data_IF_353242740576
#
_entry.id   IF_353242740576
#
_cell.length_a   1.000
_cell.length_b   1.000
_cell.length_c   1.000
_cell.angle_alpha   90.00
_cell.angle_beta   90.00
_cell.angle_gamma   90.00
#
_symmetry.space_group_name_H-M   'P 1'
#
loop_
_entity.id
_entity.type
_entity.pdbx_description
1 polymer ?
#
# COMPACT_ATOMS: atom_id res chain seq x y z
N UNK A 1 -19.87 -22.46 -20.33
CA UNK A 1 -20.38 -21.64 -20.87
C UNK A 1 -20.38 -22.37 -22.75
N UNK A 2 -21.55 -22.25 -22.96
CA UNK A 2 -21.62 -22.67 -24.35
C UNK A 2 -21.19 -21.14 -25.36
N UNK A 3 -20.62 -21.40 -26.34
CA UNK A 3 -20.12 -20.28 -27.02
C UNK A 3 -21.50 -19.91 -28.28
N UNK A 4 -22.07 -18.86 -27.87
CA UNK A 4 -23.58 -18.69 -28.71
C UNK A 4 -23.23 -17.84 -30.03
N UNK A 5 -23.98 -18.45 -30.87
CA UNK A 5 -23.43 -18.38 -32.53
C UNK A 5 -23.16 -16.91 -32.75
N UNK A 6 -23.20 -15.81 -32.12
CA UNK A 6 -22.48 -14.50 -32.41
C UNK A 6 -21.10 -14.67 -32.17
N UNK A 7 -20.70 -15.61 -30.97
CA UNK A 7 -19.33 -15.81 -30.69
C UNK A 7 -18.45 -16.05 -32.03
N UNK A 8 -19.21 -16.74 -32.69
CA UNK A 8 -18.73 -17.53 -33.82
C UNK A 8 -17.83 -16.30 -35.08
N UNK A 9 -18.63 -15.31 -34.94
CA UNK A 9 -18.18 -14.14 -36.27
C UNK A 9 -16.87 -13.62 -35.48
N UNK A 10 -16.70 -13.59 -34.10
CA UNK A 10 -15.46 -13.16 -33.83
C UNK A 10 -14.38 -13.79 -33.94
N UNK A 11 -14.42 -15.05 -33.91
CA UNK A 11 -13.52 -16.37 -34.31
C UNK A 11 -12.96 -15.95 -35.81
N UNK A 12 -14.13 -15.40 -36.85
CA UNK A 12 -13.95 -15.04 -38.04
C UNK A 12 -13.16 -13.82 -38.56
N UNK A 13 -13.49 -12.65 -37.21
CA UNK A 13 -13.07 -11.45 -37.56
C UNK A 13 -11.85 -11.41 -37.58
N UNK A 14 -10.72 -12.18 -37.07
CA UNK A 14 -9.59 -12.54 -36.20
C UNK A 14 -8.70 -13.34 -37.40
N UNK A 15 -9.38 -14.21 -38.80
CA UNK A 15 -8.87 -14.08 -39.58
C UNK A 15 -7.97 -13.55 -40.44
N UNK A 16 -6.31 -13.70 -40.75
CA UNK A 16 -5.92 -13.11 -41.90
C UNK A 16 -5.51 -11.58 -40.78
N UNK A 17 -5.60 -11.41 -39.61
CA UNK A 17 -5.07 -10.15 -39.17
C UNK A 17 -3.38 -10.15 -38.33
N UNK A 18 -3.42 -11.05 -38.27
CA UNK A 18 -2.22 -11.91 -37.56
C UNK A 18 -2.04 -11.72 -36.49
N UNK A 19 -3.25 -11.59 -35.63
CA UNK A 19 -3.57 -12.02 -34.30
C UNK A 19 -3.42 -13.33 -33.64
N UNK A 20 -2.30 -13.07 -32.57
CA UNK A 20 -2.60 -14.36 -31.84
C UNK A 20 -3.81 -15.03 -31.39
N UNK A 21 -3.86 -16.72 -31.88
CA UNK A 21 -5.22 -17.69 -32.08
C UNK A 21 -4.41 -18.40 -30.47
N UNK A 22 -5.93 -18.92 -29.92
CA UNK A 22 -5.46 -20.21 -29.14
C UNK A 22 -5.83 -21.53 -29.73
N UNK A 23 -6.33 -21.43 -31.79
CA UNK A 23 -6.70 -22.41 -32.23
C UNK A 23 -8.22 -22.59 -31.16
N UNK A 24 -9.27 -21.95 -31.31
CA UNK A 24 -10.85 -22.28 -30.68
C UNK A 24 -11.58 -22.01 -32.03
N UNK A 25 -11.97 -23.39 -32.57
CA UNK A 25 -12.79 -23.58 -33.75
C UNK A 25 -14.43 -23.49 -33.69
N UNK A 26 -14.75 -22.70 -34.49
CA UNK A 26 -16.23 -22.89 -34.97
C UNK A 26 -16.91 -23.36 -34.35
N UNK A 27 -17.86 -23.35 -33.23
CA UNK A 27 -18.73 -24.28 -32.57
C UNK A 27 -18.49 -25.38 -31.42
N UNK A 28 -17.16 -25.06 -30.83
CA UNK A 28 -16.56 -25.40 -29.78
C UNK A 28 -17.33 -24.68 -28.48
N UNK A 29 -17.17 -25.69 -27.53
CA UNK A 29 -17.60 -24.71 -25.92
C UNK A 29 -16.53 -24.85 -25.20
N UNK A 30 -16.07 -23.89 -24.49
CA UNK A 30 -15.51 -24.36 -23.42
C UNK A 30 -15.98 -23.39 -21.89
N UNK A 31 -15.45 -23.63 -20.89
CA UNK A 31 -15.80 -22.76 -19.32
C UNK A 31 -15.49 -21.53 -19.72
N UNK A 32 -15.26 -20.74 -18.92
CA UNK A 32 -14.55 -19.63 -18.59
C UNK A 32 -13.39 -19.51 -17.68
N UNK A 33 -13.34 -20.56 -17.13
CA UNK A 33 -11.43 -20.59 -16.58
C UNK A 33 -10.60 -21.47 -18.21
N UNK A 34 -11.35 -22.30 -18.98
CA UNK A 34 -10.42 -22.56 -20.30
C UNK A 34 -10.29 -21.55 -20.75
N UNK A 35 -11.49 -20.93 -21.12
CA UNK A 35 -11.51 -19.64 -21.96
C UNK A 35 -10.07 -18.48 -21.14
N UNK A 36 -10.21 -18.14 -20.18
CA UNK A 36 -8.66 -17.34 -19.56
C UNK A 36 -7.62 -18.40 -19.17
N UNK A 37 -7.36 -19.30 -19.74
CA UNK A 37 -6.04 -20.01 -20.53
C UNK A 37 -5.61 -19.71 -21.39
N UNK A 38 -6.79 -19.79 -22.61
CA UNK A 38 -6.76 -19.42 -23.64
C UNK A 38 -6.32 -18.21 -23.99
N UNK A 39 -6.76 -17.37 -23.68
CA UNK A 39 -6.45 -16.06 -23.79
C UNK A 39 -5.18 -15.65 -22.58
N UNK A 40 -4.32 -16.75 -21.51
CA UNK A 40 -3.47 -15.77 -20.66
C UNK A 40 -2.50 -16.52 -21.26
N UNK A 41 -2.36 -17.98 -21.94
CA UNK A 41 -1.45 -18.83 -22.31
C UNK A 41 -0.39 -17.77 -23.48
N UNK A 42 -1.35 -18.91 -24.60
CA UNK A 42 -0.82 -18.34 -26.07
C UNK A 42 -1.83 -16.91 -26.36
N UNK A 43 -2.21 -16.20 -25.85
CA UNK A 43 -2.06 -15.28 -25.77
C UNK A 43 -3.76 -14.95 -26.87
N UNK A 44 -4.29 -15.69 -26.94
CA UNK A 44 -5.48 -16.24 -27.67
C UNK A 44 -6.64 -14.93 -27.50
N UNK A 45 -6.62 -14.03 -28.66
CA UNK A 45 -7.56 -12.79 -29.29
C UNK A 45 -9.25 -13.09 -29.22
N UNK A 46 -9.41 -14.01 -29.76
CA UNK A 46 -10.57 -14.97 -29.89
C UNK A 46 -11.08 -15.65 -28.45
N UNK A 47 -10.66 -16.08 -27.27
CA UNK A 47 -10.70 -16.23 -26.23
C UNK A 47 -11.09 -15.26 -25.49
N UNK A 48 -10.16 -13.91 -25.32
CA UNK A 48 -10.16 -12.80 -24.75
C UNK A 48 -11.72 -11.86 -25.63
N UNK A 49 -11.89 -11.90 -26.53
CA UNK A 49 -13.41 -11.50 -26.89
C UNK A 49 -14.61 -12.19 -26.77
N UNK A 50 -14.32 -13.42 -26.56
CA UNK A 50 -15.36 -14.23 -26.01
C UNK A 50 -15.39 -13.69 -24.39
N UNK A 51 -14.83 -14.04 -23.67
CA UNK A 51 -15.16 -13.56 -22.57
C UNK A 51 -15.31 -11.88 -21.90
N UNK A 52 -15.05 -11.17 -22.58
CA UNK A 52 -15.56 -10.10 -22.94
C UNK A 52 -17.12 -9.90 -23.69
N UNK A 53 -17.74 -10.76 -24.52
CA UNK A 53 -18.44 -10.87 -24.95
C UNK A 53 -19.84 -11.45 -23.75
N UNK A 54 -19.06 -12.06 -23.41
CA UNK A 54 -19.96 -12.97 -21.96
C UNK A 54 -19.93 -12.45 -20.95
N UNK A 55 -19.10 -11.70 -20.10
CA UNK A 55 -19.18 -10.46 -19.19
C UNK A 55 -19.64 -9.45 -19.84
N UNK A 56 -19.73 -8.90 -20.77
CA UNK A 56 -20.33 -7.36 -21.45
C UNK A 56 -21.58 -7.35 -21.66
N UNK A 57 -22.41 -8.79 -21.21
CA UNK A 57 -23.66 -9.43 -21.62
C UNK A 57 -24.10 -9.09 -23.26
N UNK A 58 -23.24 -9.47 -24.03
CA UNK A 58 -23.45 -9.30 -25.42
C UNK A 58 -22.68 -8.31 -26.15
N UNK A 59 -21.99 -7.59 -25.54
CA UNK A 59 -21.55 -5.69 -26.20
C UNK A 59 -19.94 -5.72 -25.14
N UNK A 60 -19.52 -6.00 -26.58
CA UNK A 60 -17.39 -5.70 -26.63
C UNK A 60 -17.32 -4.16 -25.91
N UNK A 61 -18.00 -3.35 -26.65
CA UNK A 61 -18.13 -2.13 -26.26
C UNK A 61 -18.11 -1.96 -24.56
N UNK A 62 -19.36 -2.76 -24.21
CA UNK A 62 -19.64 -2.13 -22.91
C UNK A 62 -18.80 -2.90 -22.07
N UNK A 63 -17.87 -4.28 -22.28
CA UNK A 63 -17.23 -4.60 -21.43
C UNK A 63 -15.57 -3.86 -21.58
N UNK A 64 -15.32 -3.24 -22.52
CA UNK A 64 -14.42 -2.16 -22.60
C UNK A 64 -14.81 -0.95 -21.29
N UNK A 65 -16.42 -0.08 -21.56
CA UNK A 65 -16.21 0.48 -20.60
C UNK A 65 -16.13 0.23 -19.03
N UNK A 66 -16.59 -1.13 -19.04
CA UNK A 66 -16.51 -2.11 -17.81
C UNK A 66 -14.98 -1.81 -17.46
N UNK A 67 -14.05 -2.41 -18.59
CA UNK A 67 -12.80 -2.21 -18.40
C UNK A 67 -11.86 -0.96 -17.70
N UNK A 68 -12.06 0.46 -18.21
CA UNK A 68 -12.08 1.76 -18.23
C UNK A 68 -12.37 1.81 -16.71
N UNK A 69 -14.17 1.46 -16.18
CA UNK A 69 -14.80 1.84 -14.63
C UNK A 69 -13.59 1.01 -13.94
N UNK A 70 -12.81 -0.12 -13.65
CA UNK A 70 -12.54 -0.79 -13.24
C UNK A 70 -10.84 -0.48 -13.45
N UNK A 71 -9.84 0.27 -14.17
CA UNK A 71 -8.73 0.49 -14.20
C UNK A 71 -9.00 2.44 -13.48
N UNK A 72 -9.87 2.98 -13.60
CA UNK A 72 -10.59 4.18 -12.79
C UNK A 72 -10.57 3.98 -11.07
N UNK A 73 -11.31 2.94 -10.69
CA UNK A 73 -11.39 2.79 -9.79
C UNK A 73 -10.27 2.06 -8.95
N UNK A 74 -8.92 1.25 -9.43
CA UNK A 74 -7.51 0.79 -8.97
C UNK A 74 -7.10 2.58 -9.07
N UNK A 75 -7.30 3.20 -9.68
CA UNK A 75 -6.32 4.70 -9.72
C UNK A 75 -5.51 4.70 -10.93
N UNK A 76 -6.07 3.63 -12.01
CA UNK A 76 -5.04 3.95 -13.46
C UNK A 76 -5.59 4.37 -13.86
N UNK A 77 -5.41 5.78 -13.96
CA UNK A 77 -6.09 6.89 -14.48
C UNK A 77 -5.22 7.68 -15.80
N UNK A 78 -4.18 6.83 -16.25
CA UNK A 78 -3.83 7.19 -17.52
C UNK A 78 -3.55 6.25 -18.27
N UNK A 79 -4.87 5.38 -17.93
CA UNK A 79 -5.17 3.95 -18.97
C UNK A 79 -6.45 4.44 -19.94
N UNK A 80 -6.76 3.71 -21.00
CA UNK A 80 -7.88 3.86 -21.54
C UNK A 80 -8.12 2.22 -22.87
N UNK A 81 -8.95 1.71 -22.37
CA UNK A 81 -9.34 0.67 -23.37
C UNK A 81 -10.43 0.58 -23.99
N UNK A 82 -9.94 0.27 -25.29
CA UNK A 82 -10.95 0.18 -26.82
C UNK A 82 -11.56 -1.26 -26.75
N UNK A 83 -10.89 -2.31 -26.23
CA UNK A 83 -10.74 -3.72 -26.91
C UNK A 83 -10.61 -4.67 -25.78
N UNK A 84 -11.35 -6.09 -25.67
CA UNK A 84 -10.83 -6.73 -24.81
C UNK A 84 -9.48 -7.34 -25.05
N UNK A 85 -8.76 -7.71 -26.09
CA UNK A 85 -7.73 -8.25 -26.53
C UNK A 85 -6.33 -7.87 -26.81
N UNK A 86 -6.40 -6.36 -26.78
CA UNK A 86 -5.09 -5.06 -26.43
C UNK A 86 -5.06 -5.19 -28.43
N UNK A 87 -5.36 -5.64 -29.21
CA UNK A 87 -5.27 -4.95 -30.19
C UNK A 87 -5.11 -3.88 -30.61
N UNK A 88 -4.11 -3.38 -31.90
CA UNK A 88 -4.19 -1.76 -31.33
C UNK A 88 -5.39 -1.14 -31.92
N UNK A 89 -5.04 0.32 -31.14
CA UNK A 89 -5.80 1.25 -31.47
C UNK A 89 -5.18 2.42 -31.30
N UNK A 90 -5.15 3.58 -31.93
CA UNK A 90 -4.73 5.13 -31.39
C UNK A 90 -5.09 5.48 -29.58
N UNK A 91 -6.65 5.03 -29.16
CA UNK A 91 -6.76 5.31 -28.52
C UNK A 91 -7.12 4.31 -27.28
N UNK A 92 -6.23 2.94 -27.28
CA UNK A 92 -5.86 2.35 -26.63
C UNK A 92 -4.41 1.92 -26.19
N UNK A 93 -4.62 3.02 -24.78
CA UNK A 93 -3.36 2.98 -24.38
C UNK A 93 -2.97 2.87 -22.79
N UNK A 94 -1.82 2.83 -21.99
CA UNK A 94 -1.55 2.92 -20.36
C UNK A 94 -0.40 2.77 -20.07
N UNK A 95 0.37 3.22 -19.33
CA UNK A 95 1.40 3.66 -18.76
C UNK A 95 2.13 2.57 -17.55
N UNK A 96 3.13 2.13 -17.57
CA UNK A 96 3.88 1.16 -16.74
C UNK A 96 3.30 0.86 -15.00
N UNK A 97 3.07 2.12 -14.94
CA UNK A 97 2.65 2.23 -13.48
C UNK A 97 1.22 2.05 -13.51
N UNK A 98 0.29 2.41 -14.17
CA UNK A 98 -1.21 1.85 -14.68
C UNK A 98 -1.41 0.03 -14.63
N UNK A 99 -0.17 -0.31 -15.47
CA UNK A 99 -0.12 -1.44 -15.61
C UNK A 99 0.15 -2.22 -14.25
N UNK A 100 1.37 -1.70 -13.52
CA UNK A 100 1.11 -2.21 -12.30
C UNK A 100 -0.03 -2.16 -11.15
N UNK A 101 -0.53 -1.28 -11.07
CA UNK A 101 -1.69 -0.99 -10.09
C UNK A 101 -2.92 -2.49 -10.56
N UNK A 102 -3.38 -2.27 -11.84
CA UNK A 102 -3.89 -3.11 -12.65
C UNK A 102 -3.35 -4.90 -12.04
N UNK A 103 -2.32 -5.11 -12.39
CA UNK A 103 -1.36 -6.41 -12.42
C UNK A 103 -1.71 -6.55 -11.04
N UNK A 104 -1.45 -5.81 -9.96
CA UNK A 104 -1.25 -6.41 -8.15
C UNK A 104 -2.73 -6.36 -7.79
N UNK A 105 -4.03 -5.68 -8.57
CA UNK A 105 -5.08 -6.15 -7.99
C UNK A 105 -5.56 -7.46 -8.57
N UNK A 106 -5.05 -8.07 -10.02
CA UNK A 106 -5.40 -9.23 -10.22
C UNK A 106 -4.58 -10.13 -9.83
N UNK A 107 -3.35 -9.90 -8.96
CA UNK A 107 -2.74 -11.12 -8.78
C UNK A 107 -3.39 -11.52 -7.20
N UNK A 108 -3.87 -10.46 -6.35
CA UNK A 108 -5.43 -11.01 -5.39
C UNK A 108 -5.89 -12.17 -5.60
N UNK A 109 -6.44 -12.55 -6.84
CA UNK A 109 -7.19 -13.68 -7.44
C UNK A 109 -6.27 -14.64 -7.58
N UNK A 110 -6.59 -15.74 -6.49
CA UNK A 110 -5.33 -16.99 -6.94
C UNK A 110 -5.59 -17.57 -8.25
N UNK A 111 -6.87 -17.92 -8.53
CA UNK A 111 -7.29 -18.39 -10.29
C UNK A 111 -6.16 -17.48 -11.11
N UNK A 112 -6.14 -16.32 -10.93
CA UNK A 112 -5.44 -15.33 -12.17
C UNK A 112 -3.80 -15.78 -12.23
N UNK A 113 -3.67 -16.34 -10.84
CA UNK A 113 -1.81 -16.28 -10.29
C UNK A 113 -1.67 -17.95 -10.82
N UNK A 114 -2.50 -18.76 -10.80
CA UNK A 114 -2.54 -20.08 -11.09
C UNK A 114 -2.47 -20.19 -12.25
N UNK A 115 -3.17 -19.33 -13.61
CA UNK A 115 -3.22 -19.45 -14.55
C UNK A 115 -1.92 -18.76 -15.31
N UNK A 116 -1.67 -17.67 -14.94
CA UNK A 116 -0.42 -17.20 -15.50
C UNK A 116 1.21 -17.61 -14.90
N UNK A 117 0.96 -18.44 -13.58
CA UNK A 117 2.38 -19.34 -13.43
C UNK A 117 2.41 -20.63 -14.06
N UNK A 118 1.73 -20.97 -14.93
CA UNK A 118 1.68 -22.18 -15.94
C UNK A 118 1.80 -21.98 -17.18
N UNK A 119 2.89 -22.88 -17.86
CA UNK A 119 3.63 -22.66 -18.79
C UNK A 119 2.67 -23.94 -19.91
N UNK A 120 2.02 -24.80 -19.63
CA UNK A 120 1.52 -25.43 -20.09
C UNK A 120 -0.06 -25.91 -19.97
N UNK A 121 -1.44 -25.52 -20.56
CA UNK A 121 -2.20 -26.46 -19.90
C UNK A 121 -2.98 -27.36 -21.59
N UNK A 122 -3.60 -28.53 -21.05
CA UNK A 122 -4.13 -29.40 -22.34
C UNK A 122 -5.56 -29.23 -21.74
N UNK A 123 -6.22 -28.65 -23.10
CA UNK A 123 -7.52 -28.11 -22.80
C UNK A 123 -8.57 -29.44 -23.60
N UNK A 124 -7.64 -30.98 -24.10
CA UNK A 124 -8.96 -31.66 -24.46
C UNK A 124 -8.31 -31.84 -26.23
N UNK A 125 -9.26 -32.37 -26.27
CA UNK A 125 -9.86 -32.39 -28.27
C UNK A 125 -10.09 -31.57 -29.20
N UNK A 126 -9.59 -30.92 -30.15
CA UNK A 126 -10.96 -29.83 -30.46
C UNK A 126 -11.85 -30.98 -31.17
N UNK A 127 -12.99 -30.35 -32.21
CA UNK A 127 -14.07 -30.81 -32.61
C UNK A 127 -13.62 -32.00 -34.07
N UNK A 128 -12.27 -31.93 -33.69
CA UNK A 128 -11.82 -33.26 -35.03
C UNK A 128 -10.40 -33.79 -34.78
N UNK A 129 -10.79 -33.78 -33.39
CA UNK A 129 -9.90 -35.28 -32.51
C UNK A 129 -8.47 -34.73 -32.73
N UNK A 130 -7.70 -33.51 -32.67
CA UNK A 130 -7.05 -33.00 -32.71
C UNK A 130 -6.36 -32.67 -31.14
N UNK A 131 -5.56 -32.60 -30.46
CA UNK A 131 -5.06 -32.12 -29.29
C UNK A 131 -5.18 -31.05 -29.03
N UNK A 132 -5.65 -30.27 -28.10
CA UNK A 132 -5.67 -28.85 -28.28
C UNK A 132 -4.66 -28.42 -27.06
N UNK A 133 -3.64 -27.70 -27.43
CA UNK A 133 -2.47 -27.09 -26.45
C UNK A 133 -2.34 -26.02 -26.48
N UNK A 134 -2.29 -25.69 -25.29
CA UNK A 134 -2.16 -23.92 -24.74
C UNK A 134 -0.98 -23.99 -23.89
N UNK A 135 0.29 -23.16 -24.98
CA UNK A 135 2.06 -22.84 -24.23
C UNK A 135 1.86 -21.21 -23.38
N UNK A 136 2.48 -21.41 -23.05
CA UNK A 136 2.57 -19.79 -22.84
C UNK A 136 3.32 -18.94 -23.37
N UNK A 137 3.20 -17.80 -23.76
CA UNK A 137 3.76 -17.26 -24.90
C UNK A 137 5.22 -16.28 -23.59
N UNK A 138 4.76 -16.45 -22.31
CA UNK A 138 6.09 -15.78 -21.18
C UNK A 138 7.54 -16.57 -21.27
N UNK A 139 8.08 -16.60 -21.91
CA UNK A 139 9.27 -17.56 -21.57
C UNK A 139 10.29 -17.49 -21.12
N UNK A 140 10.02 -16.75 -19.62
CA UNK A 140 10.67 -16.53 -18.81
C UNK A 140 10.47 -17.91 -17.37
N UNK A 141 9.27 -18.71 -17.75
CA UNK A 141 9.08 -19.75 -17.29
C UNK A 141 8.36 -20.70 -17.67
N UNK A 142 9.41 -20.74 -18.96
CA UNK A 142 9.23 -21.94 -19.59
C UNK A 142 10.71 -22.99 -19.49
N UNK A 143 10.60 -23.60 -18.79
CA UNK A 143 11.87 -24.38 -18.87
C UNK A 143 12.54 -24.87 -19.83
N UNK A 144 12.02 -25.11 -20.65
CA UNK A 144 12.72 -25.33 -22.24
C UNK A 144 13.01 -23.90 -22.83
N UNK A 145 12.79 -22.42 -22.46
CA UNK A 145 13.45 -21.50 -23.31
C UNK A 145 14.81 -20.87 -22.65
N UNK A 146 15.82 -20.41 -23.71
CA UNK A 146 16.73 -19.89 -23.37
C UNK A 146 16.40 -18.41 -22.60
N UNK A 147 15.51 -18.16 -22.29
CA UNK A 147 15.09 -17.11 -21.49
C UNK A 147 14.64 -17.66 -19.98
N UNK A 148 14.34 -18.70 -19.66
CA UNK A 148 14.11 -19.66 -18.47
C UNK A 148 14.59 -19.16 -17.03
N UNK A 149 14.23 -18.03 -16.76
CA UNK A 149 14.44 -17.76 -15.26
C UNK A 149 13.51 -18.30 -13.96
N UNK A 150 14.63 -19.01 -13.14
CA UNK A 150 13.74 -20.07 -11.91
C UNK A 150 12.77 -19.48 -10.84
N UNK A 151 13.07 -18.01 -11.10
CA UNK A 151 12.12 -17.04 -9.59
C UNK A 151 10.78 -16.50 -10.91
N UNK A 152 10.81 -16.44 -11.88
CA UNK A 152 9.54 -16.09 -12.64
C UNK A 152 8.66 -16.92 -11.97
N UNK A 153 7.47 -16.25 -11.83
CA UNK A 153 6.37 -16.68 -11.51
C UNK A 153 5.18 -15.91 -12.60
N UNK A 154 4.99 -15.21 -13.39
CA UNK A 154 4.29 -14.98 -14.40
C UNK A 154 4.76 -13.80 -14.91
N UNK A 155 3.86 -13.15 -15.78
CA UNK A 155 2.48 -12.98 -15.81
C UNK A 155 2.26 -12.72 -17.26
N UNK A 156 2.51 -11.41 -18.02
CA UNK A 156 1.94 -11.37 -19.48
C UNK A 156 2.16 -11.07 -20.30
N UNK A 157 2.67 -11.14 -21.55
CA UNK A 157 3.65 -10.83 -22.96
C UNK A 157 2.63 -9.83 -23.91
N UNK A 158 2.90 -9.10 -24.55
CA UNK A 158 2.16 -8.39 -25.32
C UNK A 158 3.31 -7.56 -26.44
N UNK A 159 2.80 -7.53 -27.22
CA UNK A 159 3.55 -7.46 -28.87
C UNK A 159 2.35 -6.55 -30.17
N UNK A 160 2.83 -5.63 -30.36
CA UNK A 160 1.97 -5.05 -31.62
C UNK A 160 3.31 -4.25 -32.65
N UNK A 161 3.42 -3.85 -33.73
CA UNK A 161 3.93 -3.29 -34.28
C UNK A 161 4.95 -1.69 -33.99
N UNK A 162 3.65 -1.08 -33.21
CA UNK A 162 3.34 0.38 -32.38
C UNK A 162 3.87 -0.22 -31.04
N UNK A 163 3.47 -0.90 -30.58
CA UNK A 163 4.07 -0.69 -28.94
C UNK A 163 4.95 -1.61 -28.60
N UNK A 164 5.62 -1.74 -29.94
CA UNK A 164 7.00 -3.06 -29.27
C UNK A 164 6.33 -4.18 -28.45
N UNK A 165 7.80 -4.70 -28.06
CA UNK A 165 7.39 -5.90 -26.98
C UNK A 165 7.25 -5.54 -25.83
N UNK A 166 5.83 -5.73 -25.37
CA UNK A 166 5.96 -5.48 -23.94
C UNK A 166 5.90 -6.54 -22.77
N UNK A 167 6.20 -6.41 -21.72
CA UNK A 167 5.78 -7.94 -20.58
C UNK A 167 5.76 -7.44 -19.36
N UNK A 168 4.56 -8.09 -18.46
CA UNK A 168 4.37 -7.94 -17.17
C UNK A 168 4.87 -9.10 -16.55
N UNK A 169 5.75 -9.19 -15.80
CA UNK A 169 6.26 -10.59 -15.14
C UNK A 169 6.54 -10.57 -13.61
N UNK A 170 6.21 -11.23 -12.47
CA UNK A 170 6.66 -11.62 -11.50
C UNK A 170 7.70 -12.79 -11.35
N UNK A 171 8.65 -12.44 -9.93
CA UNK A 171 9.71 -13.09 -9.62
C UNK A 171 9.51 -13.32 -8.18
N UNK A 172 9.94 -14.01 -7.50
CA UNK A 172 9.81 -14.18 -6.23
C UNK A 172 11.22 -15.13 -6.13
N UNK A 173 12.24 -14.63 -4.88
CA UNK A 173 13.44 -15.48 -4.66
C UNK A 173 13.69 -15.49 -2.84
N UNK A 174 13.52 -16.07 -2.10
CA UNK A 174 14.24 -15.87 -0.79
C UNK A 174 13.50 -15.22 0.25
N UNK A 175 11.84 -15.10 -0.49
CA UNK A 175 10.84 -14.30 0.21
C UNK A 175 10.53 -13.03 0.03
N UNK A 176 11.38 -12.48 -0.89
CA UNK A 176 11.53 -11.42 -1.79
C UNK A 176 10.37 -11.59 -3.16
N UNK A 177 9.52 -10.39 -3.01
CA UNK A 177 8.92 -10.23 -4.33
C UNK A 177 8.84 -9.02 -5.17
N UNK A 178 9.15 -9.13 -6.50
CA UNK A 178 9.43 -7.96 -7.53
C UNK A 178 8.38 -8.53 -8.56
N UNK A 179 7.71 -7.47 -8.56
CA UNK A 179 6.99 -7.02 -10.09
C UNK A 179 7.39 -5.79 -11.25
N UNK A 180 7.63 -6.44 -12.33
CA UNK A 180 8.51 -5.75 -13.33
C UNK A 180 7.23 -5.51 -14.28
N UNK A 181 7.01 -4.29 -15.03
CA UNK A 181 6.75 -3.80 -16.47
C UNK A 181 7.66 -3.20 -16.98
N UNK A 182 7.63 -4.10 -18.31
CA UNK A 182 8.36 -3.62 -19.57
C UNK A 182 7.72 -3.78 -20.63
N UNK A 183 7.61 -1.76 -21.21
CA UNK A 183 7.14 -1.26 -22.44
C UNK A 183 7.97 -0.95 -23.14
N UNK A 184 7.77 -1.28 -24.66
CA UNK A 184 7.89 -0.49 -25.64
C UNK A 184 9.37 -1.16 -25.86
N UNK A 185 9.83 -2.49 -25.78
CA UNK A 185 11.19 -3.04 -26.06
C UNK A 185 11.08 -3.45 -27.92
N UNK A 186 12.53 -3.17 -28.39
CA UNK A 186 12.18 -2.79 -29.96
C UNK A 186 12.30 -4.10 -30.34
N UNK A 187 11.55 -4.73 -31.72
CA UNK A 187 11.41 -5.84 -31.93
C UNK A 187 12.69 -5.60 -33.12
N UNK A 188 12.91 -4.34 -34.12
CA UNK A 188 13.95 -4.38 -34.88
C UNK A 188 15.18 -3.32 -34.44
N UNK A 189 16.27 -3.42 -34.87
CA UNK A 189 17.47 -2.89 -34.59
C UNK A 189 17.31 -1.30 -35.80
N UNK A 190 18.16 -0.37 -35.83
CA UNK A 190 18.02 0.92 -36.35
C UNK A 190 17.92 0.48 -38.38
N UNK A 191 18.17 -0.61 -38.44
CA UNK A 191 18.32 -0.48 -39.89
C UNK A 191 17.08 -1.33 -40.12
N UNK A 192 16.18 -1.46 -39.38
CA UNK A 192 14.69 -2.38 -39.82
C UNK A 192 15.13 -4.13 -39.80
N UNK A 193 16.04 -4.35 -39.17
CA UNK A 193 16.16 -6.13 -39.53
C UNK A 193 15.45 -6.35 -38.07
N UNK A 194 15.08 -7.58 -37.99
CA UNK A 194 14.50 -8.36 -36.86
C UNK A 194 15.56 -8.47 -35.72
N UNK A 195 15.71 -8.11 -34.41
CA UNK A 195 16.48 -8.24 -33.29
C UNK A 195 16.34 -9.80 -33.11
N UNK A 196 16.97 -10.67 -33.43
CA UNK A 196 17.44 -12.06 -32.82
C UNK A 196 17.27 -12.43 -31.56
N UNK A 197 17.76 -11.64 -30.70
CA UNK A 197 17.44 -11.54 -28.93
C UNK A 197 15.77 -11.11 -28.41
N UNK A 198 15.47 -11.49 -27.99
CA UNK A 198 14.34 -10.53 -27.34
C UNK A 198 14.36 -10.30 -26.06
N UNK A 199 14.79 -8.68 -26.41
CA UNK A 199 15.60 -7.77 -25.47
C UNK A 199 14.49 -7.73 -24.33
N UNK A 200 12.97 -8.15 -24.39
CA UNK A 200 12.26 -7.70 -23.55
C UNK A 200 12.61 -9.04 -22.48
N UNK A 201 12.58 -10.03 -22.29
CA UNK A 201 13.41 -10.67 -21.68
C UNK A 201 14.51 -10.93 -21.03
N UNK A 202 15.97 -10.41 -22.12
CA UNK A 202 16.84 -10.27 -21.50
C UNK A 202 17.22 -9.53 -20.50
N UNK A 203 16.25 -7.94 -20.34
CA UNK A 203 16.40 -6.89 -19.64
C UNK A 203 15.88 -7.08 -18.65
N UNK A 204 14.55 -7.53 -18.89
CA UNK A 204 14.26 -8.26 -17.42
C UNK A 204 14.70 -9.39 -16.30
N UNK A 205 15.41 -10.37 -17.27
CA UNK A 205 16.61 -11.14 -16.33
C UNK A 205 17.57 -10.59 -15.58
N UNK A 206 17.97 -9.74 -16.11
CA UNK A 206 19.33 -8.37 -15.79
C UNK A 206 18.74 -7.60 -14.95
N UNK A 207 17.54 -6.86 -15.10
CA UNK A 207 16.88 -6.12 -13.84
C UNK A 207 15.84 -6.86 -12.19
N UNK A 208 16.38 -8.59 -12.76
CA UNK A 208 15.72 -9.37 -11.50
C UNK A 208 17.00 -9.33 -10.39
N UNK A 209 17.59 -10.14 -11.21
CA UNK A 209 19.25 -10.12 -10.90
C UNK A 209 19.94 -8.76 -10.47
N UNK A 210 20.06 -8.32 -10.42
CA UNK A 210 20.17 -6.65 -10.16
C UNK A 210 19.41 -6.65 -8.69
N UNK A 211 17.81 -6.25 -8.62
CA UNK A 211 17.32 -6.32 -7.46
C UNK A 211 16.98 -7.16 -6.42
N UNK A 212 17.53 -8.31 -6.67
CA UNK A 212 17.90 -9.29 -5.81
C UNK A 212 18.99 -9.50 -5.16
N UNK A 213 20.28 -9.10 -5.85
CA UNK A 213 21.56 -8.60 -4.92
C UNK A 213 21.63 -7.37 -4.94
N UNK A 214 21.00 -6.45 -5.04
CA UNK A 214 21.24 -5.15 -4.44
C UNK A 214 20.34 -4.41 -3.68
N UNK A 215 19.34 -5.29 -3.34
CA UNK A 215 18.47 -4.87 -2.09
C UNK A 215 18.60 -5.81 -0.90
N UNK A 216 18.06 -5.33 0.29
CA UNK A 216 18.02 -6.75 1.11
C UNK A 216 16.77 -6.26 2.78
N UNK A 217 16.02 -6.73 3.13
CA UNK A 217 15.46 -6.22 4.19
C UNK A 217 16.82 -6.55 5.49
N UNK A 218 16.37 -4.90 6.34
CA UNK A 218 16.83 -4.60 7.29
C UNK A 218 16.11 -3.97 8.30
N UNK A 219 16.55 -4.72 9.69
CA UNK A 219 16.74 -4.03 11.02
C UNK A 219 16.82 -3.02 10.98
N UNK A 220 15.78 -1.67 11.24
CA UNK A 220 16.88 -0.16 11.47
C UNK A 220 16.81 -0.06 12.86
N UNK A 221 15.48 -0.93 13.39
CA UNK A 221 15.51 -0.66 15.23
C UNK A 221 14.67 -1.70 15.53
N UNK A 222 14.96 -2.76 16.72
CA UNK A 222 14.42 -3.70 17.27
C UNK A 222 13.82 -2.65 18.53
N UNK A 223 12.63 -3.93 18.47
CA UNK A 223 11.69 -3.49 19.53
C UNK A 223 12.33 -2.94 20.98
N UNK A 224 11.59 -2.63 22.50
CA UNK A 224 12.11 -2.34 22.98
C UNK A 224 14.16 -1.46 23.34
N UNK A 225 14.34 -1.17 22.51
CA UNK A 225 15.21 0.04 22.62
C UNK A 225 15.16 0.86 23.48
N UNK A 226 16.12 1.40 24.09
CA UNK A 226 16.27 2.72 24.78
C UNK A 226 16.61 3.70 23.62
N UNK A 227 15.85 4.30 23.38
CA UNK A 227 15.95 5.50 22.88
C UNK A 227 15.99 7.03 23.48
N UNK A 228 16.01 6.88 24.59
CA UNK A 228 15.81 8.69 25.43
C UNK A 228 14.95 8.59 26.33
N UNK A 229 14.60 9.86 27.35
CA UNK A 229 13.89 10.30 28.22
C UNK A 229 13.30 11.44 27.81
N UNK A 230 12.06 11.56 28.52
CA UNK A 230 11.45 13.04 28.64
C UNK A 230 11.17 13.33 29.99
N UNK A 231 11.16 14.51 30.01
CA UNK A 231 10.78 15.08 31.54
C UNK A 231 9.47 14.56 32.00
N UNK A 232 9.33 14.26 33.21
CA UNK A 232 8.25 13.50 34.24
C UNK A 232 7.51 14.18 35.52
N UNK A 233 6.31 14.34 35.68
CA UNK A 233 5.77 15.05 36.98
C UNK A 233 4.87 14.00 37.38
N UNK A 234 4.88 14.52 38.48
CA UNK A 234 3.24 14.38 39.43
C UNK A 234 4.14 12.43 39.95
N UNK A 235 5.21 11.98 39.58
CA UNK A 235 5.68 10.34 40.01
C UNK A 235 5.91 10.45 41.63
N UNK A 236 5.55 9.21 42.46
CA UNK A 236 5.85 8.47 43.10
C UNK A 236 7.47 8.43 43.26
N UNK A 237 7.83 9.26 44.45
CA UNK A 237 9.57 9.01 45.03
C UNK A 237 10.20 10.40 43.94
N UNK A 238 9.71 11.10 43.08
CA UNK A 238 10.75 11.92 43.30
C UNK A 238 11.29 11.87 42.02
N UNK A 239 11.01 11.18 40.79
CA UNK A 239 11.38 10.59 39.64
C UNK A 239 11.14 11.70 39.05
N UNK A 240 11.95 12.44 37.85
CA UNK A 240 11.46 13.88 36.89
C UNK A 240 11.37 13.45 35.75
N UNK A 241 12.41 12.15 35.68
CA UNK A 241 12.50 11.82 33.81
C UNK A 241 11.93 10.58 33.88
N UNK A 242 11.59 9.90 32.17
CA UNK A 242 10.63 8.93 32.18
C UNK A 242 11.48 7.59 31.19
N UNK A 243 11.92 7.07 31.07
CA UNK A 243 12.69 6.41 30.10
C UNK A 243 12.08 6.00 28.81
N UNK A 244 12.35 6.28 27.78
CA UNK A 244 11.79 5.94 26.37
C UNK A 244 12.19 4.37 25.70
N UNK A 245 11.63 4.08 25.30
CA UNK A 245 11.96 3.22 24.16
C UNK A 245 11.32 2.90 23.03
N UNK A 246 11.88 2.01 21.94
CA UNK A 246 10.69 1.79 21.01
C UNK A 246 9.92 0.78 20.75
N UNK A 247 8.20 1.09 20.56
CA UNK A 247 7.34 -0.30 20.96
C UNK A 247 7.29 -1.43 19.96
N UNK A 248 8.38 -1.17 18.30
CA UNK A 248 7.53 -2.09 17.63
C UNK A 248 9.22 -2.06 16.85
N UNK A 249 9.61 -3.63 16.13
CA UNK A 249 10.80 -3.55 15.31
C UNK A 249 10.64 -2.66 13.78
N UNK A 250 11.13 -1.83 13.03
CA UNK A 250 10.99 -1.68 11.99
C UNK A 250 12.11 -2.13 10.94
N UNK A 251 11.32 -2.45 9.83
CA UNK A 251 12.56 -3.38 9.02
C UNK A 251 12.30 -2.83 7.27
N UNK A 252 13.00 -2.38 6.62
CA UNK A 252 12.55 -1.94 5.73
C UNK A 252 13.41 -2.65 4.33
N UNK A 253 13.09 -2.29 3.49
CA UNK A 253 13.78 -2.74 1.55
C UNK A 253 14.76 -2.08 1.63
N UNK A 254 16.24 -1.83 1.87
CA UNK A 254 17.22 -0.35 1.56
C UNK A 254 18.27 -1.49 0.50
N UNK A 255 19.00 -0.70 -0.03
CA UNK A 255 19.94 -0.87 -1.13
C UNK A 255 21.45 -1.27 0.07
N UNK A 256 22.12 -2.69 -0.44
CA UNK A 256 23.15 -3.70 0.02
C UNK A 256 23.99 -2.45 0.51
N UNK A 257 24.37 -1.32 0.31
CA UNK A 257 25.11 -0.70 0.55
C UNK A 257 24.93 0.38 2.07
N UNK A 258 23.81 0.79 2.26
CA UNK A 258 23.25 1.47 2.84
C UNK A 258 23.23 0.63 4.45
N UNK A 259 24.26 1.00 5.50
CA UNK A 259 24.30 0.87 6.14
C UNK A 259 22.83 0.76 7.91
N UNK A 260 22.71 0.48 8.58
CA UNK A 260 21.86 0.69 9.31
C UNK A 260 22.33 2.05 10.26
N UNK A 261 23.84 2.11 10.38
CA UNK A 261 24.43 3.14 11.15
C UNK A 261 24.33 4.62 10.11
N UNK A 262 23.54 4.64 9.15
CA UNK A 262 23.27 5.58 8.57
C UNK A 262 21.93 5.83 8.05
N UNK A 263 21.36 5.36 9.41
CA UNK A 263 19.67 6.04 10.01
C UNK A 263 20.00 6.87 10.97
N UNK A 264 19.25 8.31 11.06
CA UNK A 264 19.08 8.96 12.13
C UNK A 264 17.64 8.54 12.68
N UNK A 265 17.87 8.56 13.84
CA UNK A 265 16.33 8.71 14.72
C UNK A 265 16.36 10.25 15.51
N UNK A 266 14.39 10.25 14.85
CA UNK A 266 14.21 12.16 15.48
C UNK A 266 12.86 11.65 16.33
N UNK A 267 13.29 12.12 17.55
CA UNK A 267 12.17 12.00 18.56
C UNK A 267 10.78 13.19 18.70
N UNK A 268 9.86 12.58 18.36
CA UNK A 268 8.82 13.63 18.26
C UNK A 268 7.78 12.94 19.53
N UNK A 269 8.27 13.81 21.00
CA UNK A 269 7.72 13.07 22.13
C UNK A 269 7.33 15.14 22.93
N UNK A 270 6.14 14.65 23.52
CA UNK A 270 5.75 15.75 23.89
C UNK A 270 6.39 16.44 25.46
N UNK A 271 6.38 17.43 25.53
CA UNK A 271 7.68 18.74 26.48
C UNK A 271 7.65 18.26 27.42
N UNK A 272 6.14 17.08 28.82
CA UNK A 272 6.64 16.83 29.64
C UNK A 272 5.35 15.52 29.43
N UNK A 273 5.47 14.34 30.35
CA UNK A 273 4.83 13.17 30.35
C UNK A 273 4.28 13.57 32.58
N UNK A 274 3.07 13.50 32.65
CA UNK A 274 2.46 13.35 33.86
C UNK A 274 2.38 11.47 34.20
N UNK A 275 3.08 11.25 35.51
CA UNK A 275 2.31 9.76 36.04
C UNK A 275 0.81 10.11 36.65
N UNK A 276 0.23 9.10 36.76
CA UNK A 276 0.81 7.33 35.91
C UNK A 276 0.96 7.33 34.86
N UNK A 277 1.97 6.20 34.38
CA UNK A 277 2.12 5.82 33.51
C UNK A 277 2.41 4.53 33.23
N UNK A 278 2.43 3.86 32.10
CA UNK A 278 2.03 2.24 32.02
C UNK A 278 3.50 1.87 31.63
N UNK A 279 4.42 1.11 31.75
CA UNK A 279 5.48 0.51 30.64
C UNK A 279 4.44 -0.33 29.50
N UNK A 280 4.96 0.15 28.41
CA UNK A 280 4.08 0.22 26.53
C UNK A 280 3.16 1.25 26.30
N UNK A 281 2.82 2.24 27.36
CA UNK A 281 2.03 3.45 26.81
C UNK A 281 2.67 4.31 26.15
N UNK A 282 2.26 4.13 24.93
CA UNK A 282 2.60 5.63 24.05
C UNK A 282 2.80 6.90 24.59
N UNK A 283 4.29 7.13 24.27
CA UNK A 283 4.26 8.65 24.60
C UNK A 283 4.59 9.31 23.36
N UNK A 284 5.04 9.12 22.46
CA UNK A 284 5.33 9.70 20.90
C UNK A 284 5.62 8.53 19.85
N UNK A 285 6.57 9.50 19.12
CA UNK A 285 7.06 8.46 18.17
C UNK A 285 8.22 8.74 17.57
N UNK A 286 8.96 7.77 17.14
CA UNK A 286 10.39 7.84 16.58
C UNK A 286 10.59 7.40 15.46
N UNK A 287 11.02 8.99 14.23
CA UNK A 287 11.17 8.84 13.28
C UNK A 287 12.49 8.50 12.88
N UNK A 288 12.73 7.68 11.75
CA UNK A 288 13.65 7.26 11.32
C UNK A 288 14.01 7.81 10.20
N UNK A 289 15.64 8.14 9.69
CA UNK A 289 15.09 9.25 8.45
C UNK A 289 16.57 8.81 8.05
N UNK A 290 17.30 8.26 6.92
CA UNK A 290 17.80 8.20 5.89
C UNK A 290 18.02 10.07 5.11
N UNK A 291 19.25 10.05 5.21
CA UNK A 291 19.84 11.40 4.46
C UNK A 291 18.56 12.30 4.01
N UNK A 292 17.85 12.84 5.56
CA UNK A 292 16.99 13.81 5.69
C UNK A 292 15.30 13.72 5.57
N UNK A 293 15.33 12.46 4.74
CA UNK A 293 13.80 12.08 4.47
C UNK A 293 13.96 10.95 5.66
N UNK A 294 12.07 11.38 6.02
CA UNK A 294 11.39 10.14 6.60
C UNK A 294 11.16 8.87 6.14
N UNK A 295 12.02 8.02 6.08
CA UNK A 295 11.70 6.60 5.92
C UNK A 295 10.85 5.30 6.73
N UNK A 296 10.52 5.84 7.58
CA UNK A 296 9.61 5.43 8.42
C UNK A 296 9.12 5.50 9.76
N UNK A 297 8.40 5.12 10.37
CA UNK A 297 8.07 6.10 12.34
C UNK A 297 7.62 4.26 12.91
N UNK A 298 7.85 4.08 14.31
CA UNK A 298 7.60 3.68 15.22
C UNK A 298 6.93 4.57 16.41
N UNK A 299 6.37 3.50 16.85
CA UNK A 299 5.94 4.37 18.54
C UNK A 299 7.23 4.27 19.57
N UNK A 300 7.32 5.64 20.73
CA UNK A 300 8.20 5.82 20.93
C UNK A 300 7.02 5.51 22.65
N UNK A 301 7.55 4.65 23.55
CA UNK A 301 7.04 3.89 24.97
C UNK A 301 7.41 3.98 25.99
N UNK A 302 6.82 4.01 26.58
CA UNK A 302 7.50 4.28 28.27
C UNK A 302 8.17 2.85 28.67
N UNK A 303 9.20 3.03 29.20
CA UNK A 303 10.15 1.85 29.15
C UNK A 303 10.07 0.74 30.72
N UNK A 304 8.71 1.92 31.65
CA UNK A 304 8.96 1.16 33.03
C UNK A 304 7.70 1.57 33.11
N UNK A 305 6.95 1.16 34.39
CA UNK A 305 5.96 1.50 35.08
C UNK A 305 6.21 2.91 36.18
N UNK A 306 5.42 3.79 36.12
CA UNK A 306 5.62 4.91 37.41
C UNK A 306 4.00 5.65 37.73
N UNK A 307 4.19 5.18 39.07
CA UNK A 307 3.05 5.69 39.72
C UNK A 307 2.85 6.88 40.09
N UNK A 308 1.73 7.51 40.13
CA UNK A 308 1.77 9.03 40.47
C UNK A 308 1.35 9.49 41.97
N UNK A 309 2.43 10.31 42.48
CA UNK A 309 2.21 10.90 44.07
C UNK A 309 0.88 11.55 44.31
N UNK A 310 -0.16 11.19 44.77
CA UNK A 310 -1.45 11.67 45.62
C UNK A 310 -1.19 12.85 46.11
N UNK A 311 0.21 13.09 46.70
CA UNK A 311 0.24 14.80 47.26
C UNK A 311 0.82 15.90 46.12
N UNK A 312 1.79 15.15 45.54
CA UNK A 312 2.15 16.22 44.08
C UNK A 312 0.87 16.63 43.20
N UNK A 313 0.30 15.68 42.57
CA UNK A 313 -1.48 15.14 42.35
C UNK A 313 -1.93 16.58 43.04
N UNK A 314 -2.33 16.13 43.79
CA UNK A 314 -3.47 16.95 45.41
C UNK A 314 -2.64 18.75 44.41
N UNK A 315 -1.73 18.72 45.18
CA UNK A 315 -0.76 19.98 45.05
C UNK A 315 -1.22 20.59 43.10
N UNK A 316 -1.01 19.98 42.28
CA UNK A 316 -1.28 20.24 41.34
C UNK A 316 -2.15 21.20 40.59
N UNK A 317 -3.17 19.85 40.94
CA UNK A 317 -4.92 19.98 40.61
C UNK A 317 -5.28 21.58 41.94
N UNK A 318 -5.10 21.80 43.29
CA UNK A 318 -5.14 22.97 43.35
C UNK A 318 -4.07 24.15 43.12
N UNK A 319 -2.89 24.18 42.48
CA UNK A 319 -2.06 25.06 41.89
C UNK A 319 -3.50 25.38 40.36
N UNK A 320 -3.61 24.41 39.71
CA UNK A 320 -4.92 24.51 38.87
C UNK A 320 -5.73 25.26 38.89
N UNK A 321 -6.59 24.92 40.25
CA UNK A 321 -7.74 25.57 40.71
C UNK A 321 -7.37 26.98 41.47
N UNK A 322 -6.35 27.47 41.68
CA UNK A 322 -5.76 28.83 41.57
C UNK A 322 -5.38 29.83 40.80
N UNK A 323 -5.19 28.75 39.42
CA UNK A 323 -5.04 29.63 38.36
C UNK A 323 -5.84 29.92 37.52
N UNK A 324 -7.57 29.78 37.93
CA UNK A 324 -8.71 29.40 36.86
C UNK A 324 -9.12 31.09 37.61
N UNK A 325 -9.81 31.95 36.62
CA UNK A 325 -10.08 32.92 36.55
C UNK A 325 -11.49 32.86 37.70
N UNK A 326 -11.92 31.90 37.37
CA UNK A 326 -13.25 31.97 38.69
C UNK A 326 -12.83 32.03 39.83
N UNK A 327 -12.10 30.78 40.86
CA UNK A 327 -11.18 30.92 41.45
C UNK A 327 -10.65 32.41 42.15
N UNK A 328 -9.94 32.69 41.41
CA UNK A 328 -9.59 34.06 41.81
C UNK A 328 -10.80 35.16 41.90
N UNK A 329 -11.66 35.17 40.83
CA UNK A 329 -12.68 35.75 41.58
C UNK A 329 -13.91 35.74 42.82
N UNK A 330 -13.55 34.28 43.12
CA UNK A 330 -14.12 33.84 44.38
C UNK A 330 -13.73 34.11 45.72
N UNK A 331 -11.95 34.33 45.72
CA UNK A 331 -11.38 34.54 46.65
C UNK A 331 -11.32 36.09 46.69
N UNK A 332 -11.09 37.03 45.79
CA UNK A 332 -12.00 38.72 45.60
C UNK A 332 -13.05 38.42 46.27
N UNK A 333 -14.45 38.10 45.57
CA UNK A 333 -15.52 37.76 46.51
C UNK A 333 -15.78 37.73 47.83
N UNK A 334 -14.84 36.64 48.62
CA UNK A 334 -14.69 36.42 49.65
C UNK A 334 -13.73 37.48 50.61
N UNK A 335 -13.25 37.78 50.07
CA UNK A 335 -12.37 38.74 50.50
C UNK A 335 -13.39 40.36 51.26
N UNK A 336 -13.83 40.84 49.98
CA UNK A 336 -14.67 42.11 49.78
C UNK A 336 -15.75 41.56 50.70
N UNK A 337 -16.46 40.62 51.05
CA UNK A 337 -17.77 40.23 52.07
C UNK A 337 -17.14 40.43 53.44
N UNK A 338 -15.88 39.53 53.58
CA UNK A 338 -15.36 39.91 55.28
C UNK A 338 -15.27 41.30 55.14
N UNK A 339 -14.60 41.92 54.60
CA UNK A 339 -14.44 43.40 54.56
C UNK A 339 -15.55 44.13 54.68
N UNK A 340 -16.78 43.87 53.78
CA UNK A 340 -17.92 44.26 54.18
C UNK A 340 -18.50 43.87 55.38
N UNK A 341 -18.63 42.69 56.14
CA UNK A 341 -19.06 42.13 57.21
C UNK A 341 -18.43 42.87 58.38
N UNK A 342 -16.70 43.02 58.94
CA UNK A 342 -16.19 43.67 59.24
C UNK A 342 -16.50 45.41 59.52
N UNK A 343 -16.53 45.53 58.16
CA UNK A 343 -17.38 47.60 58.19
C UNK A 343 -18.43 47.86 58.47
N UNK A 344 -19.67 46.56 58.83
CA UNK A 344 -20.79 46.73 59.03
C UNK A 344 -21.10 46.48 60.62
N UNK A 345 -19.96 45.52 61.00
CA UNK A 345 -19.93 45.54 62.27
C UNK A 345 -19.61 46.69 63.64
N UNK A 346 -18.18 46.74 63.15
CA UNK A 346 -18.03 48.34 63.27
C UNK A 346 -19.03 49.61 63.24
N UNK A 347 -19.57 49.80 62.14
CA UNK A 347 -20.40 50.41 62.18
C UNK A 347 -21.61 50.91 63.19
N UNK A 348 -22.40 49.18 63.17
CA UNK A 348 -23.32 49.07 64.39
C UNK A 348 -23.16 49.33 65.36
N UNK A 349 -21.40 48.64 66.01
CA UNK A 349 -20.99 48.90 66.89
C UNK A 349 -20.91 50.34 67.66
N UNK A 350 -20.52 51.33 66.56
CA UNK A 350 -20.48 52.55 66.77
C UNK A 350 -21.69 53.44 66.80
N UNK A 351 -22.85 52.78 66.32
CA UNK A 351 -24.33 53.47 66.21
C UNK A 351 -24.48 52.97 67.74
N UNK A 352 -24.22 51.81 68.42
CA UNK A 352 -24.83 51.27 69.37
C UNK A 352 -24.44 52.78 70.80
N UNK A 353 -22.70 52.72 70.43
CA UNK A 353 -22.25 52.93 71.95
C UNK A 353 -22.53 55.30 71.49
N UNK A 354 -22.95 55.52 70.31
CA UNK A 354 -23.85 57.04 70.23
C UNK A 354 -25.43 57.13 71.01
N UNK A 355 -26.02 55.92 70.78
CA UNK A 355 -27.37 56.00 71.28
C UNK A 355 -27.40 56.14 72.72
N UNK A 356 -26.23 54.91 73.30
CA UNK A 356 -26.17 55.04 74.86
C UNK A 356 -25.74 56.18 75.98
N UNK A 357 -24.56 57.39 74.34
CA UNK A 357 -24.26 58.48 74.75
C UNK A 357 -25.21 59.80 74.87
N UNK A 358 -26.19 59.33 74.09
CA UNK A 358 -27.41 60.27 74.60
C UNK A 358 -28.78 60.12 75.37
N UNK A 359 -28.46 59.28 76.01
CA UNK A 359 -29.20 58.93 77.03
C UNK A 359 -28.67 58.57 78.66
N UNK A 360 -27.79 58.84 78.81
CA UNK A 360 -27.15 59.79 80.04
C UNK A 360 -26.45 61.37 79.97
#
# INVERSE_FOLDING_TARGET
VEIAPEQRDLVNALSGTGASLAGILRGETFTPRELLYAALLPSGNEAAMMLGDYVGDGSLDYFAEMMNEKAAELGAVNTHFVNASGMHDDDHYTTAYDMYLITMAALENETFREIVSTNYYYAGEDQNGNPLHWNTTNFLISPGSTYYYPYATGVKTGTTDEAGRCLVSTAEKDGYHYLMVMMGAPQYDSNGEKLEENMVFKQTIELYDWAFSSFSNKTLIEKDVGVGEVPLKLARGGKDYLLIKSGEVFTDLLPNEIEASSITMELDLPAVVNAPIKEGDQVGTIRLMLAGEEIGSVPAVAAEDVDASLIATLIDQFKRLFRSFLAKFIVVFVILSIIAYITITVLRGRNKNRYYRRRG
#
